data_IF_171039490929
#
_entry.id   IF_171039490929
#
_cell.length_a   1.000
_cell.length_b   1.000
_cell.length_c   1.000
_cell.angle_alpha   90.00
_cell.angle_beta   90.00
_cell.angle_gamma   90.00
#
_symmetry.space_group_name_H-M   'P 1'
#
loop_
_entity.id
_entity.type
_entity.pdbx_description
1 polymer ?
#
# COMPACT_ATOMS: atom_id res chain seq x y z
N UNK A 1 -5.43 -13.00 -2.29
CA UNK A 1 -4.84 -12.06 -2.19
C UNK A 1 -5.62 -10.84 -3.37
N UNK A 2 -5.93 -9.90 -3.00
CA UNK A 2 -6.52 -8.46 -3.87
C UNK A 2 -5.20 -7.69 -4.25
N UNK A 3 -4.77 -7.06 -5.12
CA UNK A 3 -3.55 -6.83 -5.90
C UNK A 3 -3.18 -5.54 -4.75
N UNK A 4 -4.33 -4.72 -4.06
CA UNK A 4 -3.88 -3.45 -2.96
C UNK A 4 -3.09 -4.75 -1.31
N UNK A 5 -3.89 -5.43 -0.99
CA UNK A 5 -3.55 -6.53 0.31
C UNK A 5 -1.64 -6.99 -0.43
N UNK A 6 -1.47 -7.80 -1.59
CA UNK A 6 0.01 -7.89 -1.64
C UNK A 6 0.83 -6.33 -1.76
N UNK A 7 0.26 -5.45 -2.25
CA UNK A 7 1.17 -4.17 -2.34
C UNK A 7 1.31 -3.83 -0.86
N UNK A 8 0.94 -4.13 0.75
CA UNK A 8 0.60 -3.77 1.73
C UNK A 8 1.55 -4.61 2.33
N UNK A 9 1.20 -6.27 1.57
CA UNK A 9 2.69 -6.70 2.63
C UNK A 9 3.72 -6.35 2.51
N UNK A 10 3.89 -6.17 0.75
CA UNK A 10 5.05 -6.24 0.68
C UNK A 10 6.21 -4.84 1.35
N UNK A 11 5.05 -3.12 1.46
CA UNK A 11 5.49 -2.44 1.70
C UNK A 11 5.99 -2.41 3.54
N UNK A 12 5.34 -3.78 4.14
CA UNK A 12 5.27 -4.34 5.55
C UNK A 12 6.91 -5.09 5.57
N UNK A 13 7.21 -6.05 4.59
CA UNK A 13 8.54 -6.79 4.43
C UNK A 13 9.45 -6.07 4.23
N UNK A 14 9.11 -4.65 4.07
CA UNK A 14 10.04 -3.64 3.08
C UNK A 14 10.49 -2.66 4.96
N UNK A 15 9.74 -3.10 5.80
CA UNK A 15 10.02 -2.61 6.73
C UNK A 15 9.35 -1.23 7.25
N UNK A 16 7.95 -0.52 6.32
CA UNK A 16 7.32 0.04 6.98
C UNK A 16 5.82 -0.16 7.97
N UNK A 17 5.69 0.27 8.50
CA UNK A 17 4.60 0.14 9.65
C UNK A 17 2.91 0.73 8.63
N UNK A 18 2.02 -0.01 9.64
CA UNK A 18 0.28 0.38 8.74
C UNK A 18 0.82 1.79 8.79
N UNK A 19 0.93 2.81 9.67
CA UNK A 19 0.72 4.36 10.13
C UNK A 19 1.64 5.02 8.84
N UNK A 20 2.51 4.55 8.92
CA UNK A 20 3.26 5.16 7.46
C UNK A 20 2.77 5.10 6.32
N UNK A 21 2.38 4.05 5.85
CA UNK A 21 1.56 3.41 4.65
C UNK A 21 0.33 4.34 5.18
N UNK A 22 -0.23 4.68 5.80
CA UNK A 22 -1.58 5.49 5.58
C UNK A 22 -1.18 6.58 5.91
N UNK A 23 -0.31 7.17 6.43
CA UNK A 23 -0.05 8.63 6.17
C UNK A 23 0.66 9.31 4.48
N UNK A 24 1.36 8.34 3.78
CA UNK A 24 1.38 8.32 2.25
C UNK A 24 0.45 8.29 1.62
N UNK A 25 -0.46 7.60 1.69
CA UNK A 25 -1.96 7.27 1.24
C UNK A 25 -2.73 8.34 1.16
N UNK A 26 -2.91 9.02 2.61
CA UNK A 26 -3.47 10.31 3.04
C UNK A 26 -5.10 9.95 3.09
N UNK A 27 -5.02 8.73 4.51
CA UNK A 27 -6.04 7.51 5.21
C UNK A 27 -5.89 7.53 6.19
N UNK A 28 -6.74 7.21 6.85
CA UNK A 28 -6.37 5.91 8.18
C UNK A 28 -5.74 4.77 8.84
N UNK A 29 -4.55 4.54 9.43
CA UNK A 29 -4.79 3.16 9.90
C UNK A 29 -5.25 1.94 9.37
N UNK A 30 -6.63 2.61 10.04
CA UNK A 30 -7.29 1.19 9.64
C UNK A 30 -7.77 0.96 8.37
N UNK A 31 -8.03 2.28 7.48
CA UNK A 31 -7.84 1.53 5.92
C UNK A 31 -7.15 1.00 5.70
N UNK A 32 -6.10 0.94 5.77
CA UNK A 32 -4.59 0.17 5.56
C UNK A 32 -4.94 -1.35 6.18
N UNK A 33 -5.27 -1.51 7.43
CA UNK A 33 -5.06 -2.44 8.54
C UNK A 33 -6.24 -3.34 7.44
N UNK A 34 -7.57 -2.65 7.13
CA UNK A 34 -8.67 -3.41 6.25
C UNK A 34 -8.09 -3.67 4.78
N UNK A 35 -7.43 -2.97 4.07
CA UNK A 35 -6.51 -3.42 2.75
C UNK A 35 -5.50 -5.02 3.03
N UNK A 36 -5.07 -4.75 4.59
CA UNK A 36 -4.14 -6.00 4.72
C UNK A 36 -4.60 -6.89 4.85
N UNK A 37 -6.14 -6.80 5.35
CA UNK A 37 -6.91 -7.82 5.52
C UNK A 37 -7.91 -8.38 4.33
N UNK A 38 -7.64 -7.20 3.21
CA UNK A 38 -8.67 -7.77 2.20
C UNK A 38 -9.78 -7.18 2.01
N UNK A 39 -10.20 -6.14 2.77
CA UNK A 39 -11.50 -5.23 3.16
C UNK A 39 -10.98 -4.41 2.20
N UNK A 40 -10.87 -4.69 0.83
CA UNK A 40 -11.41 -3.55 -0.12
C UNK A 40 -12.62 -3.59 -0.34
N UNK A 41 -13.49 -2.75 -0.39
CA UNK A 41 -14.61 -2.76 -1.14
C UNK A 41 -14.17 -2.81 -2.64
N UNK A 42 -15.86 -2.68 -3.53
CA UNK A 42 -15.62 -3.09 -5.12
C UNK A 42 -14.67 -2.70 -5.66
N UNK A 43 -13.89 -1.67 -5.32
CA UNK A 43 -13.23 -0.94 -5.86
C UNK A 43 -12.29 -0.09 -5.11
N UNK A 44 -10.66 0.40 -4.99
CA UNK A 44 -9.87 1.42 -4.28
C UNK A 44 -10.20 2.71 -4.97
N UNK A 45 -10.32 3.87 -4.28
CA UNK A 45 -10.85 5.24 -5.00
C UNK A 45 -9.34 5.08 -5.65
N UNK A 46 -9.37 6.24 -7.06
CA UNK A 46 -7.93 6.04 -8.05
C UNK A 46 -7.18 6.83 -7.18
N UNK A 47 -7.35 7.52 -6.68
CA UNK A 47 -6.52 8.78 -5.81
C UNK A 47 -5.85 7.68 -4.60
N UNK A 48 -6.27 6.86 -4.40
CA UNK A 48 -5.84 6.16 -3.14
C UNK A 48 -5.08 5.20 -3.66
N UNK A 49 -5.26 4.79 -4.69
CA UNK A 49 -4.81 3.11 -5.86
C UNK A 49 -3.25 4.08 -6.54
N UNK A 50 -3.63 5.09 -6.50
CA UNK A 50 -2.01 5.76 -7.47
C UNK A 50 -1.40 6.04 -6.48
N UNK A 51 -1.50 6.42 -4.76
CA UNK A 51 -0.91 6.69 -3.97
C UNK A 51 -0.45 5.32 -3.73
N UNK A 52 -1.21 4.78 -3.09
CA UNK A 52 -0.54 3.19 -2.62
C UNK A 52 0.63 2.45 -3.16
N UNK A 53 0.16 2.71 -5.04
CA UNK A 53 1.43 2.22 -6.44
C UNK A 53 2.53 2.64 -6.50
N UNK A 54 2.49 4.41 -6.33
CA UNK A 54 3.53 5.65 -6.22
C UNK A 54 4.71 4.74 -4.85
N UNK A 55 4.07 4.74 -3.58
CA UNK A 55 4.58 3.96 -2.59
C UNK A 55 5.28 2.60 -2.72
N UNK A 56 4.89 1.78 -3.27
CA UNK A 56 5.26 0.39 -3.31
C UNK A 56 6.30 0.61 -4.51
N UNK A 57 5.80 0.95 -5.52
CA UNK A 57 7.35 1.01 -6.23
C UNK A 57 8.56 2.39 -5.81
N UNK A 58 8.07 2.76 -5.33
CA UNK A 58 9.63 3.87 -4.36
C UNK A 58 10.26 2.74 -3.41
N UNK A 59 9.48 1.88 -2.92
CA UNK A 59 9.94 0.69 -1.83
C UNK A 59 10.15 -0.41 -2.50
N UNK A 60 9.99 -1.19 -3.43
CA UNK A 60 9.60 -2.52 -3.76
C UNK A 60 9.71 -2.46 -5.35
N UNK A 61 10.29 -1.30 -6.01
CA UNK A 61 10.56 -1.76 -7.93
C UNK A 61 11.87 -2.16 -7.42
N UNK A 62 12.49 -2.78 -8.53
CA UNK A 62 13.76 -3.30 -8.62
C UNK A 62 14.68 -2.42 -9.26
N UNK A 63 13.77 -1.11 -9.71
CA UNK A 63 14.48 -0.03 -10.36
C UNK A 63 15.77 0.55 -9.45
N UNK A 64 17.08 0.70 -9.73
CA UNK A 64 17.87 0.20 -10.54
C UNK A 64 19.54 -0.52 -10.11
N UNK A 65 19.96 -1.41 -10.05
CA UNK A 65 21.24 -1.50 -9.74
C UNK A 65 21.74 -1.03 -11.28
N UNK A 66 22.43 0.15 -11.50
CA UNK A 66 23.05 0.56 -12.27
C UNK A 66 24.55 -0.07 -12.33
#
# INVERSE_FOLDING_TARGET
MNQWQSKIIDLKEKGLTQSQIATEMDCSQNYVSNLENGICGKRLGYEKGKKLEKLWVKHCSPEQIA
#
